data_IF_507668745935
#
_entry.id   IF_507668745935
#
_cell.length_a   1.000
_cell.length_b   1.000
_cell.length_c   1.000
_cell.angle_alpha   90.00
_cell.angle_beta   90.00
_cell.angle_gamma   90.00
#
_symmetry.space_group_name_H-M   'P 1'
#
loop_
_entity.id
_entity.type
_entity.pdbx_description
1 polymer ?
#
# COMPACT_ATOMS: atom_id res chain seq x y z
N UNK A 1 0.70 26.93 22.71
CA UNK A 1 0.52 25.57 21.33
C UNK A 1 1.70 24.48 21.52
N UNK A 2 1.30 23.76 22.92
CA UNK A 2 2.64 22.93 23.07
C UNK A 2 3.50 22.21 22.31
N UNK A 3 4.44 22.08 22.61
CA UNK A 3 5.52 21.44 21.96
C UNK A 3 5.47 20.23 21.68
N UNK A 4 5.27 19.30 20.07
CA UNK A 4 5.65 18.13 19.70
C UNK A 4 6.82 18.19 19.82
N UNK A 5 7.77 18.18 20.55
CA UNK A 5 9.06 17.57 21.07
C UNK A 5 8.76 16.08 20.06
N UNK A 6 9.58 16.06 18.92
CA UNK A 6 10.35 14.90 18.37
C UNK A 6 10.15 13.21 19.01
N UNK A 7 8.43 13.31 18.79
CA UNK A 7 7.59 12.17 18.42
C UNK A 7 8.33 11.27 17.52
N UNK A 8 9.70 10.39 17.97
CA UNK A 8 9.59 9.27 17.16
C UNK A 8 8.92 8.13 16.72
N UNK A 9 8.62 8.20 15.29
CA UNK A 9 8.06 7.41 14.38
C UNK A 9 8.70 6.05 13.64
N UNK A 10 8.61 4.85 13.94
CA UNK A 10 8.36 3.57 13.29
C UNK A 10 8.00 3.68 12.04
N UNK A 11 8.71 3.07 11.33
CA UNK A 11 8.13 2.97 9.81
C UNK A 11 8.83 2.02 9.20
N UNK A 12 8.58 1.07 9.11
CA UNK A 12 9.10 -0.84 8.35
C UNK A 12 10.24 -0.70 8.95
N UNK A 13 10.45 -0.66 10.46
CA UNK A 13 12.00 -0.68 11.35
C UNK A 13 13.05 0.34 11.39
N UNK A 14 12.59 0.96 10.45
CA UNK A 14 13.17 2.90 10.83
C UNK A 14 12.57 3.65 11.90
N UNK A 15 13.62 3.90 12.50
CA UNK A 15 13.30 5.36 13.48
C UNK A 15 13.23 6.85 13.10
N UNK A 16 12.00 7.55 12.78
CA UNK A 16 12.07 8.77 12.25
C UNK A 16 11.68 9.92 12.78
N UNK A 17 12.52 10.72 13.30
CA UNK A 17 12.63 11.93 14.12
C UNK A 17 12.13 13.22 13.46
N UNK A 18 12.61 13.59 12.37
CA UNK A 18 12.26 14.49 11.50
C UNK A 18 11.41 14.51 10.29
N UNK A 19 10.32 15.66 10.12
CA UNK A 19 9.70 15.42 9.04
C UNK A 19 10.48 15.30 7.61
N UNK A 20 11.20 15.46 7.08
CA UNK A 20 12.13 15.13 5.80
C UNK A 20 12.74 13.89 5.80
N UNK A 21 12.63 12.95 7.11
CA UNK A 21 13.26 11.93 6.82
C UNK A 21 11.96 10.96 6.67
N UNK A 22 10.64 11.31 7.35
CA UNK A 22 9.52 10.33 6.72
C UNK A 22 9.16 11.07 6.05
N UNK A 23 9.13 11.77 4.95
CA UNK A 23 8.97 12.07 3.56
C UNK A 23 9.20 10.68 3.10
N UNK A 24 11.02 10.74 3.21
CA UNK A 24 11.98 10.25 2.23
C UNK A 24 12.10 8.69 2.54
N UNK A 25 11.69 8.33 3.57
CA UNK A 25 11.11 6.85 4.34
C UNK A 25 10.02 6.14 3.01
N UNK A 26 8.96 7.64 2.90
CA UNK A 26 7.65 7.12 2.44
C UNK A 26 7.57 6.67 0.88
N UNK A 27 8.91 7.93 0.49
CA UNK A 27 9.28 7.89 -0.42
C UNK A 27 9.65 6.99 -1.44
N UNK A 28 10.88 6.37 0.10
CA UNK A 28 11.73 4.92 -0.67
C UNK A 28 11.03 3.84 -0.89
N UNK A 29 9.54 3.63 0.22
CA UNK A 29 8.55 2.55 -0.02
C UNK A 29 8.02 2.77 -1.40
N UNK A 30 7.59 3.58 -1.72
CA UNK A 30 7.00 3.76 -3.48
C UNK A 30 8.10 3.55 -4.39
N UNK A 31 8.90 3.95 -4.34
CA UNK A 31 10.71 3.23 -4.92
C UNK A 31 10.54 2.07 -4.97
N UNK A 32 10.51 1.41 -3.64
CA UNK A 32 10.27 -0.14 -3.90
C UNK A 32 9.12 -0.71 -4.31
N UNK A 33 7.76 -0.80 -4.62
CA UNK A 33 7.02 -1.04 -5.29
C UNK A 33 6.96 -0.27 -6.29
N UNK A 34 7.56 0.33 -7.25
CA UNK A 34 7.24 0.10 -8.29
C UNK A 34 8.66 -0.51 -8.85
N UNK A 35 9.74 -1.01 -8.12
CA UNK A 35 10.96 -1.31 -8.74
C UNK A 35 10.14 -3.28 -8.68
N UNK A 36 9.08 -3.21 -7.65
CA UNK A 36 8.93 -4.79 -7.65
C UNK A 36 7.76 -5.31 -8.73
N UNK A 37 7.07 -3.92 -9.29
CA UNK A 37 6.20 -4.27 -10.95
C UNK A 37 7.16 -4.54 -12.09
N UNK A 38 8.31 -3.89 -12.13
CA UNK A 38 9.21 -4.40 -13.06
C UNK A 38 9.88 -5.70 -12.95
N UNK A 39 9.77 -6.48 -11.75
CA UNK A 39 9.73 -7.91 -11.80
C UNK A 39 8.47 -8.73 -12.24
N UNK A 40 9.57 -9.92 -13.22
CA UNK A 40 8.51 -10.80 -13.82
C UNK A 40 8.03 -11.83 -12.83
N UNK A 41 8.39 -11.72 -11.49
CA UNK A 41 7.67 -13.29 -10.65
C UNK A 41 6.22 -12.86 -10.11
N UNK A 42 4.80 -13.14 -10.46
CA UNK A 42 3.73 -12.93 -9.68
C UNK A 42 3.66 -13.06 -8.16
N UNK A 43 4.77 -14.28 -7.91
CA UNK A 43 4.72 -14.46 -6.45
C UNK A 43 5.15 -13.23 -5.39
N UNK A 44 6.71 -13.44 -6.34
CA UNK A 44 7.56 -12.00 -5.36
C UNK A 44 6.68 -10.82 -5.49
N UNK A 45 6.24 -10.37 -6.52
CA UNK A 45 5.66 -9.58 -7.00
C UNK A 45 3.88 -8.98 -5.66
N UNK A 46 3.04 -10.00 -5.66
CA UNK A 46 2.34 -10.27 -4.21
C UNK A 46 2.73 -9.89 -3.19
N UNK A 47 4.00 -10.76 -2.68
CA UNK A 47 4.54 -10.57 -1.21
C UNK A 47 4.99 -9.12 -1.05
N UNK A 48 5.66 -8.74 -1.87
CA UNK A 48 5.80 -7.62 -1.89
C UNK A 48 5.55 -6.37 -1.73
N UNK A 49 4.52 -6.11 -2.60
CA UNK A 49 3.12 -5.16 -2.72
C UNK A 49 2.29 -5.22 -1.25
N UNK A 50 2.13 -6.49 -0.99
CA UNK A 50 1.39 -7.06 0.46
C UNK A 50 2.31 -6.32 1.31
N UNK A 51 3.44 -6.35 1.88
CA UNK A 51 4.36 -6.23 2.41
C UNK A 51 4.54 -4.35 2.52
N UNK A 52 5.16 -3.84 1.42
CA UNK A 52 5.10 -2.08 1.37
C UNK A 52 3.79 -1.48 1.64
N UNK A 53 2.93 -1.91 1.27
CA UNK A 53 1.33 -1.41 1.21
C UNK A 53 1.24 -1.67 3.06
N UNK A 54 1.47 -2.75 3.13
CA UNK A 54 0.91 -2.68 5.13
C UNK A 54 1.90 -1.61 5.91
N UNK A 55 3.63 -1.77 5.51
CA UNK A 55 3.90 -0.69 5.93
C UNK A 55 3.77 1.18 5.56
N UNK A 56 3.17 1.38 4.45
CA UNK A 56 2.63 2.36 3.76
C UNK A 56 1.39 2.78 4.72
N UNK A 57 0.30 1.88 4.87
CA UNK A 57 -0.35 2.65 5.99
C UNK A 57 -0.57 2.10 7.18
N UNK A 58 0.47 1.61 7.99
CA UNK A 58 1.34 2.15 9.38
C UNK A 58 1.66 3.22 9.09
N UNK A 59 1.87 3.73 7.97
CA UNK A 59 2.93 5.46 8.37
C UNK A 59 1.93 5.91 8.70
N UNK A 60 0.87 5.84 8.05
CA UNK A 60 -0.81 7.43 8.40
C UNK A 60 -0.58 7.43 9.33
N UNK A 61 -0.67 8.45 10.11
CA UNK A 61 -0.43 9.31 11.31
C UNK A 61 -1.49 8.89 11.81
N UNK A 62 -2.79 9.61 11.28
CA UNK A 62 -4.34 9.80 11.70
C UNK A 62 -4.66 8.02 12.02
N UNK A 63 -5.22 7.82 13.20
CA UNK A 63 -5.31 6.53 13.30
C UNK A 63 -7.15 5.90 12.69
N UNK A 64 -7.74 6.58 12.82
CA UNK A 64 -9.11 6.53 12.09
C UNK A 64 -8.70 6.04 10.48
N UNK A 65 -7.82 7.00 9.87
CA UNK A 65 -7.52 6.94 8.32
C UNK A 65 -6.70 5.51 8.16
N UNK A 66 -5.71 5.22 9.42
CA UNK A 66 -5.09 3.97 9.17
C UNK A 66 -5.79 3.20 9.25
N UNK A 67 -7.09 2.90 10.22
CA UNK A 67 -7.82 1.78 10.56
C UNK A 67 -8.91 1.44 9.03
N UNK A 68 -9.94 3.02 8.68
CA UNK A 68 -10.20 2.77 6.95
C UNK A 68 -9.32 2.05 6.26
N UNK A 69 -8.14 2.39 5.93
CA UNK A 69 -7.07 2.28 5.00
C UNK A 69 -6.73 0.67 4.76
N UNK A 70 -7.02 0.28 6.52
CA UNK A 70 -6.73 -1.40 5.93
C UNK A 70 -8.16 -2.07 6.13
N UNK A 71 -9.19 -1.78 6.34
CA UNK A 71 -10.58 -2.18 5.68
C UNK A 71 -10.55 -2.23 4.31
N UNK A 72 -10.63 -0.90 3.90
CA UNK A 72 -10.47 -0.58 2.20
C UNK A 72 -9.12 -1.64 1.38
N UNK A 73 -8.66 -2.11 1.85
CA UNK A 73 -7.62 -3.21 1.43
C UNK A 73 -8.39 -4.43 1.66
N UNK A 74 -8.85 -4.94 2.61
CA UNK A 74 -9.44 -6.14 2.84
C UNK A 74 -10.72 -6.06 1.65
N UNK A 75 -11.97 -5.06 2.17
CA UNK A 75 -12.57 -4.78 1.09
C UNK A 75 -12.29 -5.15 -0.16
N UNK A 76 -11.73 -4.35 -0.93
CA UNK A 76 -10.96 -4.55 -2.56
C UNK A 76 -10.53 -5.88 -2.50
N UNK A 77 -9.78 -6.34 -1.79
CA UNK A 77 -9.76 -7.84 -1.74
C UNK A 77 -10.98 -8.51 -2.12
N UNK A 78 -11.53 -8.56 -1.14
CA UNK A 78 -13.00 -9.70 -1.64
C UNK A 78 -13.75 -9.00 -2.64
N UNK A 79 -13.92 -7.84 -3.20
CA UNK A 79 -14.53 -7.30 -3.96
C UNK A 79 -13.56 -7.92 -5.64
N UNK A 80 -12.34 -7.90 -5.51
CA UNK A 80 -11.85 -8.24 -6.45
C UNK A 80 -11.75 -10.29 -6.72
N UNK A 81 -11.97 -10.96 -5.85
CA UNK A 81 -11.92 -12.47 -5.83
C UNK A 81 -13.36 -12.28 -6.16
N UNK A 82 -14.66 -12.00 -5.46
CA UNK A 82 -16.23 -12.35 -6.18
C UNK A 82 -16.09 -11.53 -7.58
N UNK A 83 -15.65 -10.78 -7.71
CA UNK A 83 -15.41 -10.55 -9.65
C UNK A 83 -14.98 -11.54 -10.03
N UNK A 84 -13.40 -12.47 -9.89
CA UNK A 84 -12.96 -13.59 -10.15
C UNK A 84 -13.42 -14.54 -10.67
N UNK A 85 -14.54 -14.61 -9.39
CA UNK A 85 -15.19 -16.16 -9.20
C UNK A 85 -16.73 -15.75 -10.32
N UNK A 86 -17.16 -14.81 -10.48
CA UNK A 86 -17.94 -14.45 -11.58
C UNK A 86 -18.13 -14.89 -13.03
N UNK A 87 -16.50 -14.35 -12.93
CA UNK A 87 -15.75 -15.02 -14.45
C UNK A 87 -15.96 -16.72 -14.39
N UNK A 88 -16.03 -17.08 -13.66
CA UNK A 88 -15.76 -18.96 -13.59
C UNK A 88 -17.06 -18.99 -14.43
N UNK A 89 -17.18 -20.47 -14.98
CA UNK A 89 -18.33 -21.57 -15.20
C UNK A 89 -18.60 -21.81 -13.55
N UNK A 90 -20.10 -22.06 -13.19
CA UNK A 90 -20.85 -22.45 -12.08
C UNK A 90 -20.05 -23.79 -11.70
N UNK A 91 -19.21 -23.66 -10.53
CA UNK A 91 -18.58 -24.79 -9.44
C UNK A 91 -17.04 -25.11 -9.48
N UNK A 92 -16.79 -23.98 -10.33
CA UNK A 92 -15.34 -23.60 -10.10
C UNK A 92 -14.74 -22.73 -9.74
N UNK A 93 -13.91 -23.18 -8.46
CA UNK A 93 -13.18 -22.35 -7.54
C UNK A 93 -12.00 -21.54 -8.16
N UNK A 94 -11.49 -20.68 -7.49
CA UNK A 94 -10.14 -19.79 -7.98
C UNK A 94 -9.09 -20.41 -7.59
N UNK A 95 -7.95 -20.48 -8.52
CA UNK A 95 -6.64 -20.88 -8.01
C UNK A 95 -5.75 -20.67 -7.23
N UNK A 96 -4.58 -20.82 -6.82
CA UNK A 96 -3.67 -19.97 -6.30
C UNK A 96 -3.43 -18.57 -6.90
N UNK A 97 -3.11 -18.32 -8.24
CA UNK A 97 -2.32 -17.87 -8.93
C UNK A 97 -3.86 -16.43 -9.01
N UNK A 98 -4.96 -17.08 -9.65
CA UNK A 98 -5.99 -16.18 -9.39
C UNK A 98 -6.09 -15.39 -8.13
N UNK A 99 -6.12 -15.70 -6.98
CA UNK A 99 -6.02 -15.37 -5.49
C UNK A 99 -4.76 -14.44 -5.40
N UNK A 100 -3.47 -14.44 -6.29
CA UNK A 100 -2.52 -13.93 -5.87
C UNK A 100 -2.79 -12.46 -6.62
N UNK A 101 -3.49 -12.38 -7.86
CA UNK A 101 -3.88 -11.56 -8.62
C UNK A 101 -4.86 -10.39 -8.26
N UNK A 102 -5.50 -11.59 -7.38
CA UNK A 102 -6.84 -10.07 -6.65
C UNK A 102 -5.90 -9.58 -5.38
N UNK A 103 -4.79 -10.12 -4.54
CA UNK A 103 -3.96 -9.39 -3.92
C UNK A 103 -3.58 -8.58 -4.63
N UNK A 104 -2.47 -8.85 -5.35
CA UNK A 104 -2.10 -7.70 -6.45
C UNK A 104 -2.81 -6.36 -6.47
N UNK A 105 -3.96 -6.66 -7.17
CA UNK A 105 -4.96 -5.54 -7.54
C UNK A 105 -5.86 -5.03 -6.06
N UNK A 106 -5.34 -5.55 -4.87
CA UNK A 106 -6.11 -4.98 -3.91
C UNK A 106 -4.95 -4.12 -3.62
N UNK A 107 -3.53 -4.60 -3.36
CA UNK A 107 -2.61 -3.94 -3.05
C UNK A 107 -2.42 -2.72 -3.57
N UNK A 108 -2.57 -3.02 -4.82
CA UNK A 108 -2.12 -1.40 -6.03
C UNK A 108 -3.26 -0.49 -5.95
N UNK A 109 -4.31 -0.81 -6.08
CA UNK A 109 -5.30 0.35 -5.45
C UNK A 109 -5.39 1.35 -3.93
N UNK A 110 -4.99 0.07 -2.85
CA UNK A 110 -4.40 1.04 -1.90
C UNK A 110 -3.08 1.61 -1.73
N UNK A 111 -2.08 1.07 -2.70
CA UNK A 111 -0.86 1.74 -2.76
C UNK A 111 -1.15 3.16 -3.04
N UNK A 112 -2.26 3.50 -4.19
CA UNK A 112 -2.81 4.76 -4.86
C UNK A 112 -3.64 5.46 -3.58
N UNK A 113 -4.60 5.01 -2.92
CA UNK A 113 -5.27 5.73 -2.04
C UNK A 113 -3.98 6.51 -0.75
N UNK A 114 -2.97 5.47 -0.46
CA UNK A 114 -2.07 6.03 0.08
C UNK A 114 -1.41 6.91 -0.10
N UNK A 115 -0.67 7.10 -1.50
CA UNK A 115 -0.15 8.34 -2.26
C UNK A 115 -0.91 9.46 -2.27
N UNK A 116 -2.87 9.58 -2.62
CA UNK A 116 -3.27 10.61 -2.24
C UNK A 116 -3.08 11.02 -0.60
N UNK A 117 -3.48 10.18 -0.07
CA UNK A 117 -3.24 11.20 1.23
C UNK A 117 -2.32 11.56 1.73
N UNK A 118 -0.83 10.95 1.64
CA UNK A 118 0.32 11.07 2.27
C UNK A 118 0.95 12.41 1.12
N UNK A 119 -0.12 12.95 -0.20
CA UNK A 119 0.38 14.29 -1.13
C UNK A 119 -0.60 15.15 -0.65
N UNK A 120 -1.83 14.98 -0.44
CA UNK A 120 -2.93 15.93 0.44
C UNK A 120 -2.40 16.17 1.95
N UNK A 121 -1.92 15.17 2.57
CA UNK A 121 -1.12 15.98 3.94
C UNK A 121 0.05 16.40 4.07
N UNK A 122 0.84 16.07 3.62
CA UNK A 122 2.35 16.26 3.37
C UNK A 122 3.27 17.30 2.30
N UNK A 123 2.70 17.54 1.13
CA UNK A 123 2.65 18.40 -0.13
C UNK A 123 3.86 16.89 -0.37
N UNK A 124 3.66 15.74 -1.18
CA UNK A 124 4.17 14.92 -1.37
C UNK A 124 4.65 15.08 -3.47
N UNK A 125 4.00 17.01 -3.64
CA UNK A 125 4.28 16.99 -4.85
C UNK A 125 4.94 16.44 -6.00
N UNK A 126 4.44 15.24 -6.99
CA UNK A 126 5.08 15.20 -8.31
C UNK A 126 6.08 15.03 -8.60
N UNK A 127 7.27 14.11 -6.91
CA UNK A 127 8.57 13.27 -7.85
C UNK A 127 8.16 11.75 -8.36
N UNK A 128 7.10 11.45 -7.93
CA UNK A 128 6.03 9.90 -8.10
C UNK A 128 5.60 9.79 -9.72
N UNK A 129 6.52 10.82 -10.90
CA UNK A 129 5.51 10.31 -12.27
C UNK A 129 6.03 8.73 -12.33
N UNK A 130 5.04 7.68 -12.48
CA UNK A 130 5.32 6.74 -13.46
C UNK A 130 3.91 5.96 -12.94
N UNK A 131 3.24 5.24 -13.96
CA UNK A 131 2.27 4.23 -13.86
C UNK A 131 2.12 3.34 -13.21
N UNK A 132 1.32 3.02 -12.32
CA UNK A 132 0.66 1.42 -12.47
C UNK A 132 -0.96 1.95 -11.93
#
# INVERSE_FOLDING_TARGET
MEDQNGKEIIIGGETVSAKDDYLKTITNLFYKINAAADGKNLADLQWTLNYYTDILISAILNREAREAMKKAKDDVYAAEIIKRQSQKEKGKTLNDEEERQARVAACTAIVGECREYFDKYFGFETKLAVMI
#
